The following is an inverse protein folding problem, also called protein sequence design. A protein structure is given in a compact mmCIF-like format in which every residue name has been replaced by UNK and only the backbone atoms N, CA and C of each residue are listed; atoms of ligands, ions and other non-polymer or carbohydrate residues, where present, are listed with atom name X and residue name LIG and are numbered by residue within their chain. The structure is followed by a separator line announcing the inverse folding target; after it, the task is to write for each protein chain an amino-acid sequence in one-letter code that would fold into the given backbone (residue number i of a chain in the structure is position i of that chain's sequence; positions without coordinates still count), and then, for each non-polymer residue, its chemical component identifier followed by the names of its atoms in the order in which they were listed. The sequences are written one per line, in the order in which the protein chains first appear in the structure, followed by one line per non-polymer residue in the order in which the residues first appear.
data_IF_416773855192
#
_entry.id   IF_416773855192
#
_cell.length_a   1.000
_cell.length_b   1.000
_cell.length_c   1.000
_cell.angle_alpha   90.00
_cell.angle_beta   90.00
_cell.angle_gamma   90.00
#
_symmetry.space_group_name_H-M   'P 1'
#
loop_
_entity.id
_entity.type
_entity.pdbx_description
1 polymer ?
#
# COMPACT_ATOMS: atom_id res chain seq x y z
N UNK A 1 -4.36 -23.39 11.29
CA UNK A 1 -4.74 -24.57 10.10
C UNK A 1 -4.12 -25.67 11.07
N UNK A 2 -4.53 -26.78 11.46
CA UNK A 2 -4.20 -27.87 11.51
C UNK A 2 -3.98 -28.99 11.38
N UNK A 3 -3.32 -29.56 10.94
CA UNK A 3 -3.43 -30.46 9.53
C UNK A 3 -3.44 -32.29 9.90
N UNK A 4 -3.90 -32.65 9.65
CA UNK A 4 -4.37 -34.16 10.09
C UNK A 4 -3.77 -35.00 8.98
N UNK A 5 -2.96 -35.57 8.68
CA UNK A 5 -2.20 -36.40 8.16
C UNK A 5 -2.76 -37.42 7.46
N UNK A 6 -3.26 -37.85 6.87
CA UNK A 6 -4.35 -39.10 6.30
C UNK A 6 -4.13 -39.61 4.71
N UNK A 7 -3.07 -38.82 4.21
CA UNK A 7 -3.39 -39.80 2.89
C UNK A 7 -1.42 -39.32 2.08
N UNK A 8 -0.64 -40.05 1.86
CA UNK A 8 0.57 -39.36 1.60
C UNK A 8 0.52 -39.43 0.30
N UNK A 9 0.42 -38.08 -0.37
CA UNK A 9 1.16 -37.46 -1.27
C UNK A 9 0.28 -35.96 -1.35
N UNK A 10 1.19 -34.71 -1.16
CA UNK A 10 0.41 -33.61 -1.23
C UNK A 10 0.80 -33.07 -2.78
N UNK A 11 -0.22 -32.72 -3.12
CA UNK A 11 -0.11 -31.87 -4.39
C UNK A 11 -0.49 -30.40 -4.57
N UNK A 12 0.72 -29.86 -5.12
CA UNK A 12 0.87 -28.63 -5.29
C UNK A 12 0.37 -27.75 -6.58
N UNK A 13 -0.32 -27.45 -6.78
CA UNK A 13 -0.43 -26.56 -8.25
C UNK A 13 -0.07 -25.35 -8.26
N UNK A 14 1.39 -25.30 -9.00
CA UNK A 14 2.24 -23.93 -8.56
C UNK A 14 2.61 -23.22 -9.86
N UNK A 15 2.08 -21.68 -10.53
CA UNK A 15 2.38 -21.15 -11.44
C UNK A 15 4.36 -20.79 -11.26
N UNK A 16 4.94 -20.79 -12.45
CA UNK A 16 6.63 -19.89 -12.17
C UNK A 16 6.48 -18.79 -12.67
N UNK A 17 7.52 -18.23 -12.07
CA UNK A 17 7.85 -16.69 -12.99
C UNK A 17 8.79 -17.21 -13.96
N UNK A 18 8.95 -16.07 -14.85
CA UNK A 18 10.00 -16.30 -16.01
C UNK A 18 11.22 -16.84 -15.65
N UNK A 19 11.70 -16.03 -14.33
CA UNK A 19 12.97 -16.48 -14.29
C UNK A 19 12.69 -17.96 -13.77
N UNK A 20 11.58 -18.51 -13.09
CA UNK A 20 11.51 -20.11 -12.56
C UNK A 20 11.39 -20.78 -13.76
N UNK A 21 10.29 -20.70 -14.96
CA UNK A 21 10.46 -21.23 -16.48
C UNK A 21 11.82 -21.77 -16.58
N UNK A 22 12.76 -20.27 -16.94
CA UNK A 22 14.14 -20.54 -17.43
C UNK A 22 14.80 -21.47 -16.45
N UNK A 23 14.69 -21.36 -15.37
CA UNK A 23 15.83 -22.25 -14.24
C UNK A 23 15.11 -23.77 -14.41
N UNK A 24 13.81 -24.10 -14.61
CA UNK A 24 13.39 -25.53 -14.98
C UNK A 24 13.86 -25.37 -16.16
N UNK A 25 13.74 -24.85 -17.75
CA UNK A 25 14.36 -25.09 -18.97
C UNK A 25 15.61 -25.46 -19.41
N UNK A 26 16.41 -25.34 -18.30
CA UNK A 26 17.87 -25.32 -17.92
C UNK A 26 18.13 -26.83 -18.15
N UNK A 27 17.02 -27.75 -17.30
CA UNK A 27 16.82 -29.09 -17.55
C UNK A 27 18.41 -29.78 -16.67
N UNK A 28 19.44 -29.15 -15.87
CA UNK A 28 20.41 -29.14 -15.39
C UNK A 28 20.59 -29.63 -13.76
N UNK A 29 19.09 -29.50 -13.40
CA UNK A 29 18.93 -29.93 -11.88
C UNK A 29 18.97 -28.61 -10.80
N UNK A 30 19.38 -27.49 -11.53
CA UNK A 30 19.71 -26.15 -10.52
C UNK A 30 18.26 -25.85 -10.11
N UNK A 31 16.91 -25.89 -10.66
CA UNK A 31 15.93 -25.60 -10.42
C UNK A 31 15.62 -26.68 -8.87
N UNK A 32 15.63 -25.53 -7.77
CA UNK A 32 14.66 -26.31 -6.66
C UNK A 32 14.16 -24.92 -5.94
N UNK A 33 12.69 -25.75 -5.14
CA UNK A 33 12.44 -24.33 -4.64
C UNK A 33 12.98 -24.65 -3.16
N UNK A 34 13.50 -23.30 -2.66
CA UNK A 34 14.29 -22.90 -1.26
C UNK A 34 13.21 -22.19 -0.35
N UNK A 35 12.77 -21.49 -1.44
CA UNK A 35 11.38 -20.82 0.12
C UNK A 35 10.25 -20.83 -0.66
N UNK A 36 9.18 -21.18 0.18
CA UNK A 36 7.94 -20.62 0.00
C UNK A 36 7.20 -20.07 1.18
N UNK A 37 5.89 -19.40 1.13
CA UNK A 37 5.24 -18.70 1.96
C UNK A 37 3.76 -18.92 1.40
N UNK A 38 3.34 -19.22 2.58
CA UNK A 38 1.81 -19.74 2.54
C UNK A 38 1.00 -18.67 2.95
N UNK A 39 -0.20 -18.30 2.71
CA UNK A 39 -1.07 -17.68 3.54
C UNK A 39 -2.54 -17.77 3.28
N UNK A 40 -3.62 -17.25 3.41
CA UNK A 40 -4.78 -17.69 3.58
C UNK A 40 -5.59 -16.08 3.62
N UNK A 41 -5.41 -15.44 2.65
CA UNK A 41 -6.45 -14.12 2.42
C UNK A 41 -7.18 -14.25 1.24
N UNK A 42 -7.70 -15.45 0.94
CA UNK A 42 -8.29 -15.83 0.17
C UNK A 42 -9.73 -16.35 1.17
N UNK A 43 -9.63 -16.51 2.21
CA UNK A 43 -10.72 -16.77 3.14
C UNK A 43 -10.96 -16.01 3.66
N UNK A 44 -12.29 -15.28 3.94
CA UNK A 44 -13.13 -14.01 4.00
C UNK A 44 -13.74 -14.58 6.11
N UNK A 45 -12.73 -14.78 6.80
CA UNK A 45 -13.51 -14.93 8.00
C UNK A 45 -14.33 -14.38 9.21
N UNK A 46 -14.71 -12.89 8.50
CA UNK A 46 -15.50 -12.13 9.03
C UNK A 46 -17.09 -12.90 8.60
N UNK A 47 -17.24 -13.43 7.44
CA UNK A 47 -18.04 -13.56 7.07
C UNK A 47 -18.88 -15.37 7.96
N UNK A 48 -17.45 -15.92 9.04
CA UNK A 48 -18.49 -16.37 10.28
C UNK A 48 -19.69 -15.90 10.91
N UNK A 49 -20.93 -16.76 10.75
CA UNK A 49 -21.86 -15.83 11.46
C UNK A 49 -22.11 -16.83 12.63
N UNK A 50 -21.78 -17.11 13.62
CA UNK A 50 -22.01 -17.83 15.23
C UNK A 50 -23.50 -17.75 15.39
N UNK A 51 -24.24 -16.44 15.41
CA UNK A 51 -25.61 -16.12 15.28
C UNK A 51 -26.48 -16.86 14.38
N UNK A 52 -26.58 -17.55 13.48
CA UNK A 52 -27.21 -17.97 12.63
C UNK A 52 -28.24 -19.22 12.91
N UNK A 53 -29.53 -18.90 12.59
CA UNK A 53 -31.11 -19.17 12.98
C UNK A 53 -30.94 -20.76 13.18
N UNK A 54 -30.62 -20.93 11.42
CA UNK A 54 -30.15 -22.58 11.17
C UNK A 54 -29.69 -23.56 11.78
N UNK A 55 -28.69 -22.99 13.10
CA UNK A 55 -27.72 -23.76 13.70
C UNK A 55 -26.24 -23.54 13.21
N UNK A 56 -25.55 -24.22 14.50
CA UNK A 56 -24.23 -24.33 13.99
C UNK A 56 -23.68 -24.62 13.19
N UNK A 57 -24.26 -25.74 12.29
CA UNK A 57 -24.12 -25.93 10.99
C UNK A 57 -23.70 -25.37 9.50
N UNK A 58 -24.46 -23.94 10.04
CA UNK A 58 -24.53 -23.01 8.88
C UNK A 58 -23.61 -21.94 9.55
N UNK A 59 -23.00 -21.82 10.16
CA UNK A 59 -22.52 -21.05 10.97
C UNK A 59 -20.54 -20.49 10.03
N UNK A 60 -20.36 -21.37 8.90
CA UNK A 60 -19.12 -21.13 8.48
C UNK A 60 -19.80 -21.67 6.53
N UNK A 61 -20.95 -21.75 6.58
CA UNK A 61 -21.62 -22.39 5.62
C UNK A 61 -20.94 -21.06 3.95
N UNK A 62 -21.17 -19.82 4.36
CA UNK A 62 -20.77 -18.68 3.50
C UNK A 62 -18.97 -19.21 3.35
N UNK A 63 -18.24 -19.06 3.84
CA UNK A 63 -16.91 -19.08 3.94
C UNK A 63 -16.84 -21.01 3.26
N UNK A 64 -17.43 -21.85 3.20
CA UNK A 64 -17.29 -22.95 2.26
C UNK A 64 -17.68 -23.10 0.81
N UNK A 65 -18.62 -22.25 0.71
CA UNK A 65 -19.02 -21.19 -0.78
C UNK A 65 -18.12 -20.44 -1.22
N UNK A 66 -17.08 -20.18 -0.77
CA UNK A 66 -16.48 -19.04 -1.19
C UNK A 66 -15.44 -19.95 -2.43
N UNK A 67 -15.18 -19.59 -3.18
CA UNK A 67 -14.54 -20.14 -4.43
C UNK A 67 -12.90 -20.10 -4.13
N UNK A 68 -12.26 -20.91 -3.97
CA UNK A 68 -10.80 -20.75 -3.70
C UNK A 68 -10.22 -20.04 -5.68
N UNK A 69 -9.46 -19.25 -5.66
CA UNK A 69 -8.92 -19.04 -7.02
C UNK A 69 -7.44 -19.41 -7.37
N UNK A 70 -7.35 -19.91 -8.74
CA UNK A 70 -6.01 -20.29 -8.68
C UNK A 70 -4.75 -19.39 -8.81
N UNK A 71 -3.45 -20.13 -8.64
CA UNK A 71 -2.24 -19.06 -8.09
C UNK A 71 -1.94 -18.21 -9.33
N UNK A 72 -2.44 -17.30 -8.98
CA UNK A 72 -1.32 -16.58 -9.69
C UNK A 72 -0.10 -16.10 -9.75
N UNK A 73 0.19 -16.08 -11.29
CA UNK A 73 2.06 -15.56 -11.49
C UNK A 73 2.27 -13.96 -10.81
N UNK A 74 1.47 -13.40 -10.19
CA UNK A 74 1.85 -12.03 -9.76
C UNK A 74 2.10 -12.00 -8.58
N UNK A 75 3.20 -12.48 -7.94
CA UNK A 75 3.30 -12.30 -6.06
C UNK A 75 2.77 -11.39 -5.98
N UNK A 76 2.92 -9.79 -6.23
CA UNK A 76 2.58 -8.70 -6.09
C UNK A 76 0.86 -8.28 -5.88
N UNK A 77 -0.18 -9.16 -6.43
CA UNK A 77 -1.91 -9.45 -6.33
C UNK A 77 -1.92 -10.62 -4.97
N UNK A 78 -1.16 -11.54 -4.89
CA UNK A 78 -1.62 -12.90 -4.34
C UNK A 78 -1.29 -12.47 -2.83
N UNK A 79 -0.75 -12.12 -2.23
CA UNK A 79 -1.16 -12.37 -0.80
C UNK A 79 -0.27 -11.20 0.46
N UNK A 80 -1.49 -10.38 0.95
CA UNK A 80 -1.79 -8.86 1.84
C UNK A 80 -0.90 -9.94 3.02
N UNK A 81 -1.15 -10.36 3.75
CA UNK A 81 -0.45 -11.31 5.17
C UNK A 81 0.44 -12.37 4.39
N UNK A 82 1.35 -12.67 4.94
CA UNK A 82 2.35 -13.53 4.39
C UNK A 82 2.75 -14.06 5.81
N UNK A 83 2.87 -15.37 5.61
CA UNK A 83 3.02 -16.29 6.99
C UNK A 83 4.16 -16.28 7.61
N UNK A 84 4.73 -15.44 8.78
CA UNK A 84 5.75 -15.52 9.42
C UNK A 84 5.92 -16.01 10.79
N UNK A 85 6.97 -16.48 11.27
CA UNK A 85 7.21 -17.39 12.13
C UNK A 85 7.69 -15.47 13.44
N UNK A 86 7.07 -16.00 14.48
CA UNK A 86 7.30 -15.40 15.64
C UNK A 86 7.54 -16.26 16.53
N UNK A 87 7.99 -15.43 17.82
CA UNK A 87 9.16 -16.40 18.80
C UNK A 87 7.53 -15.89 19.82
N UNK A 88 6.96 -15.42 20.44
CA UNK A 88 6.04 -15.23 20.60
C UNK A 88 4.67 -16.07 20.38
N UNK A 89 4.14 -17.53 20.76
CA UNK A 89 3.54 -18.00 20.89
C UNK A 89 1.37 -17.30 21.69
N UNK A 90 1.85 -16.52 22.03
CA UNK A 90 0.41 -16.03 23.13
C UNK A 90 0.15 -14.65 22.31
N UNK A 91 0.00 -14.54 20.80
CA UNK A 91 -0.40 -13.64 19.95
C UNK A 91 -1.42 -13.51 19.39
N UNK A 92 -2.48 -12.95 19.74
CA UNK A 92 -3.88 -12.65 19.72
C UNK A 92 -4.13 -12.05 18.28
N UNK A 93 -3.45 -10.87 18.20
CA UNK A 93 -3.61 -9.88 17.04
C UNK A 93 -2.18 -9.93 16.34
N UNK A 94 -2.23 -9.30 14.80
CA UNK A 94 -0.94 -9.05 13.65
C UNK A 94 -1.25 -7.29 13.40
N UNK A 95 -0.13 -6.93 13.58
CA UNK A 95 -0.16 -5.75 13.42
C UNK A 95 -0.62 -5.28 11.94
N UNK A 96 -1.38 -4.30 11.59
CA UNK A 96 -1.71 -3.90 10.26
C UNK A 96 -1.30 -2.59 9.63
N UNK A 97 -0.92 -1.79 8.26
CA UNK A 97 -0.65 -0.75 7.99
C UNK A 97 -2.15 -0.27 7.68
N UNK A 98 -1.95 0.94 7.81
CA UNK A 98 -3.46 2.30 7.82
C UNK A 98 -3.45 2.93 6.97
N UNK A 99 -3.54 3.61 6.07
CA UNK A 99 -3.75 4.91 5.87
C UNK A 99 -4.31 6.08 6.64
N UNK A 100 -3.47 6.99 7.00
CA UNK A 100 -4.14 8.19 7.70
C UNK A 100 -4.43 9.17 7.04
N UNK A 101 -5.79 9.54 7.05
CA UNK A 101 -6.81 10.42 6.91
C UNK A 101 -7.11 11.71 7.95
N UNK A 102 -6.36 11.63 8.87
CA UNK A 102 -7.13 12.09 10.17
C UNK A 102 -6.57 13.45 10.58
N UNK A 103 -5.32 14.04 9.91
CA UNK A 103 -4.71 14.84 10.16
C UNK A 103 -4.89 16.22 9.04
N UNK A 104 -5.07 17.18 9.44
CA UNK A 104 -5.44 18.04 8.45
C UNK A 104 -4.46 18.39 7.27
N UNK A 105 -3.14 17.86 7.78
CA UNK A 105 -1.87 18.95 6.86
C UNK A 105 -1.50 17.28 5.76
N UNK A 106 -1.77 16.07 6.01
CA UNK A 106 -1.93 15.09 5.16
C UNK A 106 -2.88 14.87 3.75
N UNK A 107 -2.19 14.56 2.53
CA UNK A 107 -2.91 14.35 1.68
C UNK A 107 -4.20 13.56 2.11
N UNK A 108 -5.20 14.09 1.09
CA UNK A 108 -6.47 12.81 1.54
C UNK A 108 -6.73 12.12 0.11
N UNK A 109 -7.17 10.61 0.54
CA UNK A 109 -7.55 10.02 -1.52
C UNK A 109 -8.95 10.53 -1.10
N UNK A 110 -9.09 11.35 -2.53
CA UNK A 110 -10.31 11.27 -3.01
C UNK A 110 -11.77 12.09 -2.85
N UNK A 111 -11.74 12.70 -1.40
CA UNK A 111 -12.34 13.54 -1.42
C UNK A 111 -12.80 14.66 -2.79
N UNK A 112 -12.52 14.71 -3.57
CA UNK A 112 -12.43 15.58 -4.83
C UNK A 112 -12.56 14.61 -5.95
N UNK A 113 -14.21 15.21 -7.19
CA UNK A 113 -14.30 14.54 -8.10
C UNK A 113 -13.24 13.75 -9.00
N UNK A 114 -12.05 14.65 -8.81
CA UNK A 114 -11.00 14.34 -9.83
C UNK A 114 -10.20 13.35 -9.09
N UNK A 115 -9.44 13.29 -8.23
CA UNK A 115 -8.74 12.41 -7.54
C UNK A 115 -10.03 10.81 -6.90
N UNK A 116 -11.07 10.77 -7.12
CA UNK A 116 -12.25 9.83 -7.40
C UNK A 116 -11.64 8.18 -6.74
N UNK A 117 -11.54 8.80 -5.39
CA UNK A 117 -10.43 7.51 -4.50
C UNK A 117 -9.33 7.06 -4.55
N UNK A 118 -8.62 8.04 -5.37
CA UNK A 118 -7.20 7.89 -5.66
C UNK A 118 -6.57 8.92 -5.07
N UNK A 119 -4.91 9.40 -4.63
CA UNK A 119 -4.26 10.72 -4.61
C UNK A 119 -3.91 11.24 -5.69
N UNK A 120 -4.68 12.57 -6.15
CA UNK A 120 -4.37 13.25 -7.24
C UNK A 120 -3.05 13.99 -7.47
N UNK A 121 -2.26 13.13 -8.13
CA UNK A 121 -0.65 13.91 -8.35
C UNK A 121 -0.68 14.55 -9.98
N UNK A 122 -0.62 15.82 -9.67
CA UNK A 122 -0.64 17.51 -10.35
C UNK A 122 0.70 17.34 -11.42
N UNK A 123 1.17 16.98 -12.59
CA UNK A 123 2.46 16.92 -13.37
C UNK A 123 3.00 17.95 -13.62
N UNK A 124 2.29 18.70 -14.10
CA UNK A 124 2.62 20.07 -14.83
C UNK A 124 2.30 21.66 -14.13
N UNK A 125 2.82 22.36 -14.71
CA UNK A 125 2.51 23.95 -14.25
C UNK A 125 1.23 23.97 -14.02
N UNK A 126 0.62 23.99 -15.80
CA UNK A 126 -0.24 24.17 -15.64
C UNK A 126 -1.52 23.52 -15.33
N UNK A 127 -1.47 22.45 -15.12
CA UNK A 127 -1.97 21.52 -14.14
C UNK A 127 -2.47 22.03 -12.82
N UNK A 128 -1.34 22.35 -12.08
CA UNK A 128 -1.32 23.37 -11.01
C UNK A 128 -1.91 24.29 -10.62
N UNK A 129 -1.87 25.02 -11.83
CA UNK A 129 -2.59 26.33 -11.87
C UNK A 129 -4.03 26.51 -11.80
N UNK A 130 -4.40 25.30 -12.93
CA UNK A 130 -6.00 25.06 -12.89
C UNK A 130 -6.10 24.48 -11.75
N UNK A 131 -6.02 23.39 -11.21
CA UNK A 131 -6.29 22.43 -10.28
C UNK A 131 -6.57 23.31 -9.23
N UNK A 132 -5.22 23.11 -8.97
CA UNK A 132 -4.63 23.82 -7.40
C UNK A 132 -5.16 25.71 -7.04
N UNK A 133 -5.72 26.30 -8.14
CA UNK A 133 -6.16 27.84 -7.99
C UNK A 133 -4.58 29.01 -8.40
N UNK A 134 -4.92 29.86 -8.57
CA UNK A 134 -3.68 31.22 -8.36
C UNK A 134 -3.29 31.09 -7.02
N UNK A 135 -2.35 30.03 -6.90
CA UNK A 135 -1.40 30.31 -5.34
C UNK A 135 -0.75 28.77 -5.43
N UNK A 136 0.49 28.45 -4.36
CA UNK A 136 0.81 27.14 -4.56
C UNK A 136 0.38 26.45 -3.50
N UNK A 137 -0.80 26.86 -2.79
CA UNK A 137 -1.40 25.71 -1.83
C UNK A 137 -2.51 25.08 -2.29
N UNK A 138 -2.32 23.79 -2.28
CA UNK A 138 -3.05 22.71 -3.08
C UNK A 138 -3.52 22.11 -2.35
N UNK A 139 -3.70 22.15 -0.89
CA UNK A 139 -4.44 22.16 0.32
C UNK A 139 -4.13 20.50 0.64
N UNK A 140 -4.95 20.18 1.17
CA UNK A 140 -4.92 18.37 0.97
C UNK A 140 -5.80 17.36 0.15
N UNK A 141 -5.94 17.73 -1.26
CA UNK A 141 -6.18 17.29 -2.51
C UNK A 141 -5.52 17.11 -3.37
N UNK A 142 -4.43 17.44 -3.38
CA UNK A 142 -3.97 17.10 -4.52
C UNK A 142 -2.21 17.74 -4.34
N UNK A 143 -1.38 16.73 -4.88
CA UNK A 143 -0.15 16.38 -4.53
C UNK A 143 0.71 17.18 -5.88
N UNK A 144 1.10 18.40 -5.51
CA UNK A 144 2.66 18.94 -6.27
C UNK A 144 3.74 18.12 -6.99
N UNK A 145 3.09 17.18 -7.85
CA UNK A 145 4.14 16.32 -8.51
C UNK A 145 5.31 16.96 -9.52
N UNK A 146 5.39 18.14 -9.72
CA UNK A 146 6.50 19.31 -10.01
C UNK A 146 7.11 19.54 -9.48
N UNK A 147 7.05 20.09 -8.16
CA UNK A 147 7.83 20.65 -7.25
C UNK A 147 7.99 19.85 -6.11
N UNK A 148 7.28 18.97 -5.69
CA UNK A 148 7.21 17.75 -4.42
C UNK A 148 6.40 18.55 -3.30
N UNK A 149 6.76 18.08 -1.64
CA UNK A 149 5.69 18.22 -0.97
C UNK A 149 6.34 19.79 0.39
N UNK A 150 7.35 20.56 -0.49
CA UNK A 150 7.63 21.47 0.39
C UNK A 150 6.99 23.03 -0.48
N UNK A 151 5.52 22.94 0.40
CA UNK A 151 5.03 24.43 0.44
C UNK A 151 4.99 25.24 1.47
N UNK A 152 5.13 26.44 1.82
CA UNK A 152 5.52 27.52 3.01
C UNK A 152 5.11 27.23 4.14
N UNK A 153 6.27 26.52 4.56
CA UNK A 153 5.92 25.41 5.93
C UNK A 153 4.89 24.43 6.51
N UNK A 154 4.72 24.22 5.36
CA UNK A 154 3.46 22.89 5.10
C UNK A 154 4.35 21.74 4.72
N UNK A 155 4.46 20.65 5.61
CA UNK A 155 5.06 19.44 4.90
C UNK A 155 3.70 18.62 4.66
N UNK A 156 3.39 18.18 3.37
CA UNK A 156 2.55 17.71 2.83
C UNK A 156 3.07 16.03 2.69
N UNK A 157 2.29 15.45 3.33
CA UNK A 157 2.98 13.69 2.38
C UNK A 157 1.97 12.97 2.68
N UNK A 158 1.77 11.70 1.99
CA UNK A 158 0.69 10.78 2.60
C UNK A 158 1.22 10.20 3.47
N UNK A 159 0.64 9.40 4.26
CA UNK A 159 1.10 8.51 5.86
C UNK A 159 0.14 7.91 6.19
N UNK A 160 1.33 6.36 6.17
CA UNK A 160 0.68 5.10 6.89
C UNK A 160 1.24 5.41 8.19
N UNK A 161 0.07 4.35 8.85
CA UNK A 161 0.44 4.39 10.25
C UNK A 161 0.29 2.40 10.76
N UNK A 162 1.03 2.34 11.42
CA UNK A 162 1.55 0.70 11.63
C UNK A 162 1.04 0.99 13.27
N UNK A 163 0.44 -0.44 13.22
CA UNK A 163 -0.39 -1.15 15.02
C UNK A 163 -1.07 -1.98 14.82
N UNK A 164 -1.34 -2.21 16.19
CA UNK A 164 -2.79 -3.26 16.45
C UNK A 164 -4.32 -1.97 16.29
N UNK A 165 -4.77 -2.96 15.53
CA UNK A 165 -6.59 -1.92 15.51
C UNK A 165 -7.36 -2.89 15.76
N UNK A 166 -7.08 -2.74 16.83
CA UNK A 166 -8.47 -3.28 17.90
C UNK A 166 -8.41 -2.32 19.23
N UNK A 167 -10.11 -2.18 19.69
CA UNK A 167 -10.33 -1.45 20.92
C UNK A 167 -9.69 -2.31 22.36
N UNK A 168 -9.27 -3.76 22.08
CA UNK A 168 -9.59 -5.27 23.17
C UNK A 168 -8.10 -4.23 23.84
N UNK A 169 -7.18 -4.19 23.85
CA UNK A 169 -5.97 -3.34 23.62
C UNK A 169 -6.25 -1.83 23.91
N UNK A 170 -5.53 -1.34 25.09
CA UNK A 170 -5.47 -0.09 25.26
C UNK A 170 -4.01 0.56 24.21
N UNK A 171 -4.10 1.52 23.26
CA UNK A 171 -3.05 2.43 22.74
C UNK A 171 -2.04 3.10 23.52
N UNK A 172 -2.53 2.94 24.77
CA UNK A 172 -1.46 3.60 25.69
C UNK A 172 -0.35 2.10 25.78
N UNK A 173 -0.53 0.98 25.91
CA UNK A 173 0.52 -0.30 26.23
C UNK A 173 1.45 0.20 24.40
N UNK A 174 3.21 0.42 24.60
CA UNK A 174 3.73 -0.23 23.29
C UNK A 174 3.89 -1.52 23.01
N UNK A 175 3.75 -1.51 21.47
CA UNK A 175 3.70 -2.71 20.80
C UNK A 175 5.07 -3.59 21.27
N UNK A 176 5.07 -4.99 20.97
CA UNK A 176 6.06 -5.57 21.04
C UNK A 176 7.17 -5.14 19.78
N UNK A 177 8.18 -5.16 19.99
CA UNK A 177 9.53 -4.91 19.05
C UNK A 177 9.48 -6.33 17.86
N UNK A 178 9.02 -7.44 18.43
CA UNK A 178 8.85 -8.29 17.44
C UNK A 178 7.87 -7.81 16.20
N UNK A 179 6.93 -7.12 16.54
CA UNK A 179 5.70 -7.09 15.77
C UNK A 179 5.23 -5.31 15.29
N UNK A 180 6.54 -4.48 15.86
CA UNK A 180 7.17 -3.27 15.11
C UNK A 180 8.23 -3.23 13.40
N UNK A 181 7.54 -1.97 12.57
CA UNK A 181 7.83 -2.27 11.31
C UNK A 181 9.51 -1.25 11.46
N UNK A 182 10.97 -1.57 11.62
CA UNK A 182 11.84 -1.04 11.49
C UNK A 182 12.15 -0.81 9.85
N UNK A 183 11.18 -1.37 8.78
CA UNK A 183 11.92 -1.23 7.32
C UNK A 183 10.32 -1.39 6.49
N UNK A 184 10.10 -0.43 5.51
CA UNK A 184 9.20 -0.03 4.33
C UNK A 184 9.29 -0.55 2.99
N UNK A 185 8.93 -1.85 2.30
CA UNK A 185 9.25 -1.89 0.91
C UNK A 185 8.18 -0.92 0.26
N UNK A 186 8.60 0.06 -0.26
CA UNK A 186 7.23 0.52 -1.45
C UNK A 186 7.78 0.57 -2.44
N UNK A 187 6.87 0.59 -3.19
CA UNK A 187 6.83 -0.35 -4.84
C UNK A 187 5.57 0.58 -5.64
N UNK A 188 6.63 1.37 -6.56
CA UNK A 188 5.90 2.02 -7.51
C UNK A 188 6.38 2.02 -9.35
N UNK A 189 5.50 2.54 -9.88
CA UNK A 189 5.47 2.14 -11.80
C UNK A 189 7.21 3.28 -11.90
N UNK A 190 8.58 2.87 -11.92
CA UNK A 190 9.10 4.13 -12.04
C UNK A 190 8.93 4.89 -13.10
N UNK A 191 8.40 4.80 -14.15
CA UNK A 191 7.80 5.81 -15.37
C UNK A 191 7.23 6.96 -15.08
N UNK A 192 6.33 6.82 -13.97
CA UNK A 192 5.39 7.20 -13.80
C UNK A 192 5.65 8.66 -12.54
N UNK A 193 6.46 7.82 -11.48
CA UNK A 193 6.81 8.80 -10.79
C UNK A 193 8.15 8.33 -10.00
N UNK A 194 8.48 9.48 -8.62
CA UNK A 194 9.30 8.49 -7.62
C UNK A 194 9.25 9.56 -6.74
N UNK A 195 9.74 8.59 -5.49
CA UNK A 195 9.31 9.03 -4.12
C UNK A 195 10.29 10.16 -3.67
N UNK A 196 9.31 11.23 -2.96
CA UNK A 196 10.23 12.37 -2.15
C UNK A 196 10.09 12.42 -0.81
N UNK A 197 10.48 12.95 0.17
CA UNK A 197 10.51 12.71 1.48
C UNK A 197 9.96 14.46 1.87
N UNK A 198 9.45 14.51 2.88
CA UNK A 198 8.78 15.09 3.06
C UNK A 198 9.32 16.59 3.23
N UNK A 199 10.80 16.83 3.19
CA UNK A 199 11.81 17.38 3.05
C UNK A 199 12.44 17.88 1.35
N UNK A 200 11.62 17.42 0.46
CA UNK A 200 11.25 17.35 -1.04
C UNK A 200 12.68 16.83 -1.72
N UNK A 201 13.28 16.00 -0.44
CA UNK A 201 14.49 15.23 -1.28
C UNK A 201 13.96 14.13 -2.29
N UNK A 202 14.69 13.53 -3.26
CA UNK A 202 14.03 12.74 -3.94
C UNK A 202 14.92 11.08 -3.36
N UNK A 203 14.55 10.47 -3.02
CA UNK A 203 14.89 9.30 -2.65
C UNK A 203 15.23 8.15 -4.39
N UNK A 204 16.18 7.29 -4.17
CA UNK A 204 16.68 6.34 -5.53
C UNK A 204 16.21 4.75 -4.60
N UNK A 205 15.84 4.58 -6.32
CA UNK A 205 15.27 2.95 -5.63
C UNK A 205 16.46 2.26 -5.86
N UNK A 206 16.13 1.23 -4.88
CA UNK A 206 17.41 0.38 -4.35
C UNK A 206 17.36 -0.93 -5.51
N UNK A 207 16.28 -1.36 -6.57
CA UNK A 207 16.35 -1.82 -7.62
C UNK A 207 15.11 -1.49 -8.51
N UNK A 208 15.45 -1.47 -9.92
CA UNK A 208 14.11 -1.56 -10.80
C UNK A 208 14.02 -3.11 -11.25
N UNK A 209 12.68 -3.21 -11.38
CA UNK A 209 12.56 -4.99 -12.03
C UNK A 209 12.59 -4.57 -13.43
N UNK A 210 12.31 -5.91 -14.25
CA UNK A 210 12.21 -5.94 -15.38
C UNK A 210 10.48 -5.19 -16.52
N UNK A 211 9.97 -5.77 -15.37
CA UNK A 211 8.49 -4.96 -15.82
C UNK A 211 8.75 -3.45 -14.83
N UNK A 212 9.88 -2.70 -15.22
CA UNK A 212 9.88 -1.32 -14.71
C UNK A 212 9.34 -0.72 -13.18
N UNK A 213 8.67 -1.47 -12.78
CA UNK A 213 8.61 -1.50 -10.86
C UNK A 213 9.70 -1.32 -10.35
N UNK A 214 10.09 0.00 -9.56
CA UNK A 214 10.91 0.54 -8.54
C UNK A 214 11.03 0.12 -7.14
N UNK A 215 11.41 -0.52 -6.42
CA UNK A 215 11.36 -0.85 -5.06
C UNK A 215 12.62 0.01 -4.64
N UNK A 216 11.82 0.29 -3.53
CA UNK A 216 12.52 1.38 -2.37
C UNK A 216 12.49 0.66 -0.82
N UNK A 217 13.52 0.49 -0.75
CA UNK A 217 13.82 0.05 0.86
C UNK A 217 14.13 1.40 1.80
N UNK A 218 13.09 1.82 2.93
CA UNK A 218 12.95 2.76 3.51
C UNK A 218 13.18 2.62 5.12
N UNK A 219 13.94 3.12 5.68
CA UNK A 219 14.19 2.29 7.31
C UNK A 219 14.60 3.81 8.24
N UNK A 220 14.93 4.36 8.04
CA UNK A 220 14.85 5.61 8.29
C UNK A 220 14.44 7.26 8.25
N UNK A 221 14.76 7.86 9.41
CA UNK A 221 14.24 9.16 9.41
C UNK A 221 14.96 9.51 8.27
N UNK A 222 13.97 10.97 7.80
CA UNK A 222 12.64 11.57 7.82
C UNK A 222 11.44 10.49 7.69
N UNK A 223 11.49 9.51 6.88
CA UNK A 223 10.38 8.69 6.29
C UNK A 223 9.85 7.72 7.18
N UNK A 224 10.26 7.26 8.10
CA UNK A 224 10.10 6.21 8.91
C UNK A 224 10.53 6.80 10.21
N UNK A 225 9.47 6.67 11.03
CA UNK A 225 9.66 7.60 12.13
C UNK A 225 8.32 7.28 13.70
N UNK A 226 9.12 6.60 14.70
CA UNK A 226 8.39 6.39 16.00
C UNK A 226 7.10 6.70 16.06
N UNK A 227 5.91 5.78 16.02
CA UNK A 227 4.53 6.84 16.52
C UNK A 227 4.73 7.11 18.03
N UNK A 228 4.09 7.91 18.49
CA UNK A 228 4.26 8.03 19.57
C UNK A 228 3.06 7.13 20.15
N UNK A 229 3.18 6.53 21.39
CA UNK A 229 2.22 6.46 22.18
C UNK A 229 1.05 7.17 22.90
N UNK A 230 -0.15 6.44 22.63
CA UNK A 230 -0.96 7.51 23.45
C UNK A 230 -0.78 7.64 25.00
N UNK A 231 -0.16 9.29 25.70
CA UNK A 231 -0.06 9.16 27.05
C UNK A 231 -1.66 8.67 27.85
N UNK A 232 -2.58 8.66 27.45
CA UNK A 232 -4.38 8.28 28.00
C UNK A 232 -4.82 7.67 27.00
N UNK A 233 -5.78 7.05 27.76
CA UNK A 233 -7.15 5.81 26.45
C UNK A 233 -7.96 7.35 26.38
N UNK A 234 -7.78 7.59 25.07
CA UNK A 234 -8.80 8.53 24.42
C UNK A 234 -7.93 9.98 23.88
N UNK A 235 -6.34 9.76 23.29
CA UNK A 235 -5.66 10.20 23.43
C UNK A 235 -4.86 11.02 22.09
N UNK A 236 -5.27 10.69 21.27
CA UNK A 236 -4.80 11.05 20.13
C UNK A 236 -5.63 11.38 19.14
N UNK A 237 -6.17 12.24 17.98
CA UNK A 237 -6.57 12.80 16.87
C UNK A 237 -6.20 11.92 15.99
N UNK A 238 -4.58 12.00 15.72
CA UNK A 238 -3.72 12.22 15.05
C UNK A 238 -3.33 10.64 14.18
N UNK A 239 -3.77 9.53 14.80
CA UNK A 239 -3.73 8.38 14.54
C UNK A 239 -5.14 7.66 14.02
N UNK A 240 -5.07 6.44 12.87
CA UNK A 240 -6.16 5.68 12.49
C UNK A 240 -5.91 4.53 13.76
N UNK A 241 -5.12 4.10 13.86
CA UNK A 241 -5.08 2.90 14.78
C UNK A 241 -5.30 2.82 16.47
N UNK A 242 -6.44 2.15 16.23
CA UNK A 242 -7.25 2.31 17.82
C UNK A 242 -6.78 1.40 18.68
N UNK A 243 -5.41 0.60 18.79
CA UNK A 243 -4.67 0.06 19.59
C UNK A 243 -3.13 0.28 20.06
N UNK A 244 -2.39 -0.45 20.18
CA UNK A 244 -0.76 -0.11 20.63
C UNK A 244 -0.26 0.54 18.83
N UNK A 245 0.57 1.17 19.23
CA UNK A 245 1.08 1.44 18.07
C UNK A 245 2.61 1.14 17.88
N UNK A 246 2.97 1.03 15.97
CA UNK A 246 4.60 1.21 16.26
C UNK A 246 4.90 2.07 15.28
N UNK A 247 5.15 2.26 14.46
CA UNK A 247 5.86 3.07 13.49
C UNK A 247 4.82 3.57 12.36
N UNK A 248 5.07 5.35 11.86
CA UNK A 248 4.34 5.80 11.06
C UNK A 248 5.65 5.87 9.77
N UNK A 249 5.12 5.70 8.05
CA UNK A 249 5.63 5.76 6.84
C UNK A 249 5.27 7.30 6.25
N UNK A 250 5.52 8.44 6.36
CA UNK A 250 5.16 9.64 5.39
C UNK A 250 6.24 9.78 3.99
N UNK A 251 5.61 10.03 3.37
CA UNK A 251 6.53 10.35 1.83
C UNK A 251 5.59 10.97 1.06
N UNK A 252 5.75 11.47 -0.23
CA UNK A 252 5.33 12.25 -1.30
C UNK A 252 6.05 11.68 -2.21
N UNK A 253 5.19 11.90 -3.73
CA UNK A 253 5.38 12.10 -5.03
C UNK A 253 5.81 12.76 -5.95
N UNK A 254 6.71 12.06 -6.84
CA UNK A 254 7.04 13.13 -7.83
C UNK A 254 6.47 12.99 -9.03
N UNK A 255 6.06 13.42 -10.01
CA UNK A 255 6.32 13.11 -11.27
C UNK A 255 7.63 13.16 -11.91
N UNK A 256 7.40 12.04 -12.89
CA UNK A 256 8.63 11.63 -13.91
C UNK A 256 8.45 12.88 -15.03
N UNK A 257 10.19 13.41 -15.44
CA UNK A 257 10.46 14.24 -16.44
C UNK A 257 9.30 14.15 -17.97
N UNK A 258 8.88 12.75 -17.77
CA UNK A 258 8.65 12.10 -19.29
C UNK A 258 6.81 12.35 -18.91
N UNK A 259 5.97 12.59 -17.79
CA UNK A 259 4.81 12.84 -17.58
C UNK A 259 4.55 14.60 -17.73
N UNK A 260 5.64 14.92 -17.47
CA UNK A 260 5.69 16.71 -17.67
C UNK A 260 5.87 16.87 -18.98
N UNK A 261 6.36 16.39 -19.60
CA UNK A 261 7.01 16.93 -20.91
C UNK A 261 6.01 16.14 -21.86
N UNK A 262 5.57 15.72 -21.80
CA UNK A 262 4.62 14.61 -23.09
C UNK A 262 4.00 14.40 -22.85
N UNK A 263 2.78 14.12 -23.09
CA UNK A 263 1.36 13.04 -23.45
C UNK A 263 1.00 12.01 -23.69
N UNK A 264 2.90 11.51 -24.46
CA UNK A 264 2.63 10.08 -24.77
C UNK A 264 2.29 9.02 -23.91
N UNK A 265 2.52 9.18 -22.86
CA UNK A 265 1.51 8.02 -21.89
C UNK A 265 0.82 8.22 -21.47
N UNK A 266 0.05 9.18 -21.28
CA UNK A 266 -1.06 9.56 -21.21
C UNK A 266 -2.37 9.08 -22.24
N UNK A 267 -1.74 9.16 -23.69
CA UNK A 267 -2.17 8.79 -24.86
C UNK A 267 -2.20 7.33 -25.10
N UNK A 268 -1.22 6.38 -24.22
CA UNK A 268 -0.87 4.79 -24.91
C UNK A 268 -1.34 4.68 -23.36
N UNK A 269 -1.63 4.57 -21.94
CA UNK A 269 -2.03 3.81 -20.82
C UNK A 269 -3.05 4.81 -19.88
N UNK A 270 -3.07 6.26 -20.64
CA UNK A 270 -4.03 6.94 -19.44
C UNK A 270 -5.93 7.48 -20.13
N UNK A 271 -6.76 7.41 -19.56
CA UNK A 271 -7.79 8.12 -19.97
C UNK A 271 -7.92 9.71 -19.81
N UNK A 272 -9.06 10.23 -21.21
CA UNK A 272 -9.21 11.36 -20.72
C UNK A 272 -10.79 11.82 -20.11
N UNK A 273 -10.82 12.78 -19.45
CA UNK A 273 -11.74 12.87 -18.27
C UNK A 273 -12.36 14.38 -18.65
N UNK A 274 -13.31 15.10 -18.32
CA UNK A 274 -13.80 16.68 -18.25
C UNK A 274 -14.14 16.67 -16.74
N UNK A 275 -13.53 17.74 -16.22
CA UNK A 275 -13.76 18.14 -15.11
C UNK A 275 -15.22 18.85 -15.28
N UNK A 276 -16.06 18.22 -14.27
CA UNK A 276 -18.08 18.31 -14.21
C UNK A 276 -17.94 20.23 -14.01
N UNK A 277 -16.95 20.50 -13.12
CA UNK A 277 -17.73 22.15 -12.66
C UNK A 277 -17.17 23.25 -13.55
N UNK A 278 -15.14 22.99 -14.14
CA UNK A 278 -15.29 23.96 -15.05
C UNK A 278 -14.89 23.62 -16.28
N UNK A 279 -15.46 22.31 -17.34
CA UNK A 279 -15.24 22.24 -18.50
C UNK A 279 -13.77 21.57 -19.02
N UNK A 280 -13.12 21.90 -18.06
CA UNK A 280 -11.73 21.49 -18.25
C UNK A 280 -11.36 20.15 -18.61
N UNK A 281 -10.49 19.75 -19.88
CA UNK A 281 -10.26 18.66 -20.24
C UNK A 281 -9.29 18.15 -19.67
N UNK A 282 -8.81 16.95 -18.72
CA UNK A 282 -7.57 16.36 -18.08
C UNK A 282 -7.54 15.32 -19.11
N UNK A 283 -6.26 14.56 -19.17
CA UNK A 283 -5.52 13.03 -19.01
C UNK A 283 -5.15 12.42 -17.80
N UNK A 284 -5.85 11.21 -17.27
CA UNK A 284 -4.97 11.13 -16.08
C UNK A 284 -4.61 9.24 -16.65
N UNK A 285 -3.58 8.77 -15.42
CA UNK A 285 -2.77 7.72 -15.55
C UNK A 285 -3.39 7.33 -14.01
N UNK A 286 -3.89 5.93 -14.05
CA UNK A 286 -4.22 5.01 -12.77
C UNK A 286 -3.31 4.36 -12.39
N UNK A 287 -2.21 4.76 -11.21
CA UNK A 287 -1.61 3.31 -10.88
C UNK A 287 -1.31 2.57 -8.95
N UNK A 288 -0.80 2.04 -8.50
CA UNK A 288 -0.68 2.18 -7.05
C UNK A 288 0.26 1.82 -6.97
N UNK A 289 0.82 2.88 -5.51
CA UNK A 289 1.58 2.64 -4.87
C UNK A 289 1.42 1.64 -3.49
N UNK A 290 2.40 0.31 -3.82
CA UNK A 290 2.08 -0.84 -2.75
C UNK A 290 3.29 -0.33 -1.73
N UNK A 291 2.90 -0.14 -0.25
CA UNK A 291 3.82 -0.44 0.81
C UNK A 291 3.63 -1.63 1.43
N UNK A 292 4.84 -2.60 1.50
CA UNK A 292 4.87 -3.39 2.95
C UNK A 292 5.80 -3.41 3.94
N UNK A 293 5.32 -3.71 4.81
CA UNK A 293 6.27 -4.19 6.19
C UNK A 293 7.28 -4.93 5.59
N UNK A 294 8.55 -4.70 6.19
CA UNK A 294 9.73 -5.87 5.94
C UNK A 294 9.86 -6.86 7.37
N UNK A 295 9.10 -6.61 8.39
CA UNK A 295 9.08 -7.69 9.51
C UNK A 295 8.21 -8.17 9.21
N UNK A 296 6.57 -7.73 9.39
CA UNK A 296 5.48 -8.72 9.62
C UNK A 296 5.39 -9.17 7.91
N UNK A 297 5.31 -8.57 6.74
CA UNK A 297 5.11 -8.79 5.47
C UNK A 297 3.90 -8.13 5.10
N UNK A 298 2.93 -7.54 6.16
CA UNK A 298 1.71 -7.12 5.55
C UNK A 298 1.64 -5.89 5.04
N UNK A 299 0.77 -5.89 3.38
CA UNK A 299 0.68 -5.25 2.70
C UNK A 299 -0.18 -4.13 2.43
N UNK A 300 -0.32 -2.69 2.33
CA UNK A 300 -1.65 -2.12 1.64
C UNK A 300 -0.91 -1.07 0.40
N UNK A 301 -1.74 -1.07 -0.31
CA UNK A 301 -1.92 -0.21 -1.53
C UNK A 301 -2.65 1.00 -1.19
N UNK A 302 -1.95 1.57 -2.13
CA UNK A 302 -2.26 3.24 -2.24
C UNK A 302 -2.63 3.70 -3.81
N UNK A 303 -4.08 4.04 -4.07
CA UNK A 303 -4.08 4.28 -5.36
C UNK A 303 -3.77 5.62 -5.82
N UNK A 304 -2.85 5.64 -6.43
CA UNK A 304 -2.32 7.15 -7.13
C UNK A 304 -2.29 7.66 -8.65
N UNK A 305 -3.51 8.68 -8.85
CA UNK A 305 -3.66 9.10 -10.12
C UNK A 305 -3.06 10.24 -10.68
N UNK A 306 -2.03 9.93 -11.36
CA UNK A 306 -0.92 10.77 -12.33
C UNK A 306 -2.07 12.07 -13.26
N UNK A 307 -1.95 13.53 -13.16
CA UNK A 307 -3.48 14.29 -13.98
C UNK A 307 -2.44 15.24 -14.86
N UNK A 308 -2.66 15.62 -15.92
CA UNK A 308 -2.55 16.24 -17.18
C UNK A 308 -3.43 16.96 -17.50
N UNK A 309 -2.99 18.61 -17.90
CA UNK A 309 -4.30 19.05 -18.65
C UNK A 309 -3.97 19.23 -19.79
N UNK A 310 -5.03 19.07 -20.90
CA UNK A 310 -5.26 19.07 -22.43
C UNK A 310 -5.58 20.40 -22.61
#
# INVERSE_FOLDING_TARGET
MAFLDNSGDIILDAVLTDAGRRRLAQGNGSFRVAKYAFGDDEIDYGSYDPNNASGSAYYDLEILQTPILEAFTNNIASLKSKLITLTNNNLLYLPVIKMNNKVPDFYTSGTNSIGSGSYAVLVDQDTVTEFGGTGKDLGDKYIDGLNGPAFDGVQQAIRFDQGLDTTEISAVFNLDAELTENQYIVQLDNRFGTIVDTDNKTINPSYIDDDNIASYYISTSPLVTPLQANKSDGSSTDSVIAGPRGTKLEFSLLSSITLRTSTFLFDQVGTSATKAVSGVSYQYIDTTVKIQGATTGYQVDAPVRFIKKV
#
